data_IF_663980999096
#
_entry.id   IF_663980999096
#
_cell.length_a   1.000
_cell.length_b   1.000
_cell.length_c   1.000
_cell.angle_alpha   90.00
_cell.angle_beta   90.00
_cell.angle_gamma   90.00
#
_symmetry.space_group_name_H-M   'P 1'
#
loop_
_entity.id
_entity.type
_entity.pdbx_description
1 polymer ?
#
# COMPACT_ATOMS: atom_id res chain seq x y z
N UNK A 1 4.74 0.24 -13.14
CA UNK A 1 3.40 0.69 -13.34
C UNK A 1 3.33 1.27 -14.67
N UNK A 2 2.58 1.38 -15.11
CA UNK A 2 2.31 2.54 -16.42
C UNK A 2 1.99 3.98 -15.07
N UNK A 3 2.22 5.23 -15.96
CA UNK A 3 2.20 6.40 -15.06
C UNK A 3 0.23 6.42 -14.72
N UNK A 4 -0.27 6.80 -15.79
CA UNK A 4 -1.52 6.37 -15.62
C UNK A 4 -1.95 6.19 -14.35
N UNK A 5 -1.34 4.31 -13.67
CA UNK A 5 -1.98 4.12 -12.87
C UNK A 5 -1.41 4.72 -11.78
N UNK A 6 -0.07 4.74 -11.89
CA UNK A 6 0.70 5.86 -10.44
C UNK A 6 -0.05 6.66 -10.22
N UNK A 7 -0.56 7.35 -11.40
CA UNK A 7 -1.52 8.92 -10.77
C UNK A 7 -2.61 8.49 -10.16
N UNK A 8 -3.50 8.07 -11.09
CA UNK A 8 -4.41 7.48 -10.73
C UNK A 8 -4.61 6.55 -9.09
N UNK A 9 -3.51 6.04 -8.57
CA UNK A 9 -3.47 5.59 -7.47
C UNK A 9 -2.94 6.62 -6.22
N UNK A 10 -1.74 7.68 -6.47
CA UNK A 10 -1.80 8.88 -5.81
C UNK A 10 -2.93 10.03 -5.64
N UNK A 11 -3.88 10.38 -6.30
CA UNK A 11 -5.01 11.06 -6.56
C UNK A 11 -6.36 10.57 -5.25
N UNK A 12 -6.50 8.84 -5.43
CA UNK A 12 -7.35 8.23 -4.98
C UNK A 12 -6.81 8.03 -3.21
N UNK A 13 -5.26 7.77 -3.19
CA UNK A 13 -5.05 7.42 -1.50
C UNK A 13 -4.94 9.05 -1.44
N UNK A 14 -4.89 10.05 -1.77
CA UNK A 14 -4.79 11.34 -0.51
C UNK A 14 -6.22 11.90 -0.72
N UNK A 15 -6.93 11.39 -1.66
CA UNK A 15 -8.58 12.07 -1.34
C UNK A 15 -9.05 11.03 0.02
N UNK A 16 -8.68 9.93 0.09
CA UNK A 16 -9.09 8.68 1.38
C UNK A 16 -8.18 8.89 2.47
N UNK A 17 -6.93 9.55 2.09
CA UNK A 17 -6.14 10.36 3.65
C UNK A 17 -7.13 11.70 3.95
N UNK A 18 -7.58 12.29 3.10
CA UNK A 18 -8.16 14.14 3.54
C UNK A 18 -9.57 13.50 4.51
N UNK A 19 -10.24 12.59 3.91
CA UNK A 19 -11.29 12.06 4.35
C UNK A 19 -10.75 11.42 5.76
N UNK A 20 -9.89 10.39 5.61
CA UNK A 20 -9.82 9.94 7.46
C UNK A 20 -9.64 11.17 7.85
N UNK A 21 -8.54 11.90 7.75
CA UNK A 21 -7.85 13.10 9.13
C UNK A 21 -9.42 13.58 8.91
N UNK A 22 -10.33 14.36 8.30
CA UNK A 22 -11.47 14.63 8.36
C UNK A 22 -12.35 14.14 9.80
N UNK A 23 -12.23 12.43 9.74
CA UNK A 23 -13.54 11.71 10.23
C UNK A 23 -12.59 11.33 11.45
N UNK A 24 -11.16 11.18 11.90
CA UNK A 24 -10.81 10.80 12.81
C UNK A 24 -10.39 9.39 12.35
N UNK A 25 -10.56 8.59 11.01
CA UNK A 25 -10.51 7.13 10.81
C UNK A 25 -9.03 6.47 10.86
N UNK A 26 -8.97 5.67 11.88
CA UNK A 26 -7.51 5.26 11.76
C UNK A 26 -7.36 3.48 10.95
N UNK A 27 -8.61 2.83 10.18
CA UNK A 27 -8.58 1.97 9.62
C UNK A 27 -9.32 1.80 8.59
N UNK A 28 -8.95 1.32 7.45
CA UNK A 28 -9.38 1.05 5.92
C UNK A 28 -9.67 -0.11 5.40
N UNK A 29 -11.39 -0.59 4.97
CA UNK A 29 -11.24 -2.11 4.35
C UNK A 29 -11.51 -1.36 2.78
N UNK A 30 -10.38 -2.32 1.94
CA UNK A 30 -9.74 -2.11 0.35
C UNK A 30 -10.68 -3.59 -0.05
N UNK A 31 -11.73 -3.74 -0.31
CA UNK A 31 -12.58 -4.75 -1.40
C UNK A 31 -12.08 -4.40 -2.82
N UNK A 32 -11.69 -5.78 -3.29
CA UNK A 32 -11.18 -5.41 -4.66
C UNK A 32 -10.02 -5.08 -5.18
N UNK A 33 -9.13 -5.13 -4.03
CA UNK A 33 -8.11 -4.52 -3.82
C UNK A 33 -6.79 -4.73 -4.69
N UNK A 34 -7.42 -5.83 -5.62
CA UNK A 34 -6.33 -6.02 -6.97
C UNK A 34 -4.95 -6.48 -6.28
N UNK A 35 -3.71 -6.38 -6.91
CA UNK A 35 -2.33 -6.49 -6.27
C UNK A 35 -1.67 -4.94 -5.31
N UNK A 36 -2.99 -4.78 -4.65
CA UNK A 36 -3.08 -3.65 -3.68
C UNK A 36 -2.10 -2.73 -3.64
N UNK A 37 -1.84 -1.91 -4.98
CA UNK A 37 -1.53 -0.60 -5.10
C UNK A 37 -1.83 0.77 -4.18
N UNK A 38 -3.40 0.71 -4.18
CA UNK A 38 -4.04 1.94 -2.99
C UNK A 38 -3.57 1.51 -1.89
N UNK A 39 -4.05 0.08 -1.42
CA UNK A 39 -3.94 -0.73 -0.13
C UNK A 39 -2.09 -0.04 0.70
N UNK A 40 -1.51 -0.62 -0.20
CA UNK A 40 0.25 0.08 0.33
C UNK A 40 0.29 1.96 0.41
N UNK A 41 -0.48 2.55 -0.42
CA UNK A 41 0.02 3.50 -0.75
C UNK A 41 -0.76 4.54 1.07
N UNK A 42 -1.98 3.73 1.51
CA UNK A 42 -2.36 4.29 2.32
C UNK A 42 -1.90 3.77 3.67
N UNK A 43 -1.37 2.53 3.36
CA UNK A 43 -0.72 1.57 4.71
C UNK A 43 0.75 2.75 5.24
N UNK A 44 1.49 2.73 3.64
CA UNK A 44 2.91 3.18 4.02
C UNK A 44 3.03 4.55 3.75
N UNK A 45 2.47 5.32 3.05
CA UNK A 45 2.56 6.81 2.98
C UNK A 45 1.50 7.87 3.93
N UNK A 46 0.80 6.74 4.07
CA UNK A 46 -0.06 8.06 5.00
C UNK A 46 -0.45 6.98 6.70
N UNK A 47 -0.01 5.87 6.70
CA UNK A 47 -0.30 4.97 7.96
C UNK A 47 -1.39 4.45 9.11
N UNK A 48 -1.89 3.85 7.58
CA UNK A 48 -3.95 3.92 8.03
C UNK A 48 -3.50 2.42 8.02
N UNK A 49 -3.88 2.00 8.74
CA UNK A 49 -4.28 0.63 9.47
C UNK A 49 -5.06 0.02 8.23
N UNK A 50 -4.63 -0.74 6.84
CA UNK A 50 -5.53 -1.64 5.83
C UNK A 50 -5.81 -3.36 5.67
N UNK A 51 -6.97 -3.42 5.99
CA UNK A 51 -7.32 -4.44 5.04
C UNK A 51 -7.70 -4.64 3.99
N UNK A 52 -7.09 -5.42 3.22
CA UNK A 52 -7.25 -5.36 1.71
C UNK A 52 -7.33 -6.92 1.37
N UNK A 53 -8.87 -7.16 0.69
CA UNK A 53 -9.29 -7.94 0.49
C UNK A 53 -9.89 -8.38 -1.43
N UNK A 54 -9.31 -8.95 -1.58
CA UNK A 54 -9.62 -9.15 -3.26
C UNK A 54 -10.04 -11.01 -3.51
N UNK A 55 -10.75 -11.75 -3.92
CA UNK A 55 -11.84 -12.86 -4.35
C UNK A 55 -10.19 -13.54 -5.04
N UNK A 56 -9.45 -12.34 -6.19
CA UNK A 56 -8.75 -12.94 -7.09
C UNK A 56 -7.64 -14.07 -6.59
N UNK A 57 -7.13 -15.39 -6.64
CA UNK A 57 -5.81 -15.46 -6.20
C UNK A 57 -4.84 -15.49 -6.64
N UNK A 58 -4.63 -15.15 -7.93
CA UNK A 58 -3.94 -13.99 -9.25
C UNK A 58 -3.40 -13.21 -8.37
N UNK A 59 -4.71 -12.13 -8.25
CA UNK A 59 -4.20 -10.86 -7.37
C UNK A 59 -3.59 -10.73 -5.87
N UNK A 60 -4.09 -11.77 -5.25
CA UNK A 60 -3.79 -11.94 -3.73
C UNK A 60 -2.06 -12.75 -4.00
N UNK A 61 -1.68 -13.55 -4.82
CA UNK A 61 -0.33 -14.06 -5.03
C UNK A 61 0.26 -12.87 -5.33
N UNK A 62 -0.04 -12.00 -6.26
CA UNK A 62 0.71 -10.63 -7.00
C UNK A 62 1.28 -9.43 -5.90
N UNK A 63 0.08 -10.03 -5.00
CA UNK A 63 0.23 -8.43 -3.88
C UNK A 63 1.48 -9.17 -3.27
N UNK A 64 0.88 -10.04 -2.61
CA UNK A 64 1.96 -10.96 -1.28
C UNK A 64 3.56 -10.56 -2.58
N UNK A 65 4.02 -11.29 -3.61
CA UNK A 65 4.87 -11.03 -4.38
C UNK A 65 5.55 -9.47 -3.89
N UNK A 66 4.59 -8.69 -4.22
CA UNK A 66 4.80 -7.29 -4.03
C UNK A 66 5.57 -6.60 -2.43
N UNK A 67 4.67 -7.23 -1.77
CA UNK A 67 5.08 -7.06 -0.50
C UNK A 67 6.52 -7.61 0.38
N UNK A 68 6.91 -9.03 -0.39
CA UNK A 68 7.69 -9.63 0.02
C UNK A 68 9.03 -9.08 -0.38
N UNK A 69 9.18 -8.60 -1.57
CA UNK A 69 9.86 -7.69 -2.58
C UNK A 69 10.39 -6.37 -1.43
N UNK A 70 9.09 -5.00 -1.02
CA UNK A 70 8.90 -4.37 -0.26
C UNK A 70 9.84 -4.59 0.81
N UNK A 71 9.55 -5.52 1.61
CA UNK A 71 10.23 -6.05 3.21
C UNK A 71 11.94 -6.30 2.70
N UNK A 72 12.07 -7.09 1.84
CA UNK A 72 13.37 -6.92 1.45
C UNK A 72 14.37 -5.90 0.99
N UNK A 73 13.41 -5.23 0.62
CA UNK A 73 14.24 -3.65 -0.13
C UNK A 73 14.73 -3.06 1.32
N UNK A 74 13.72 -2.97 2.17
CA UNK A 74 13.88 -2.57 3.87
C UNK A 74 15.08 -2.76 4.49
N UNK A 75 14.80 -3.81 4.38
CA UNK A 75 16.35 -5.03 5.55
C UNK A 75 17.42 -4.43 4.59
N UNK A 76 17.11 -4.44 3.35
CA UNK A 76 19.26 -4.53 2.98
C UNK A 76 19.24 -3.04 3.00
N UNK A 77 18.18 -2.18 2.89
CA UNK A 77 19.10 -0.48 3.36
C UNK A 77 18.69 -0.75 4.83
N UNK A 78 18.17 -1.40 5.88
CA UNK A 78 18.61 -1.03 7.13
C UNK A 78 19.87 -1.14 7.91
N UNK A 79 20.12 -2.66 7.38
CA UNK A 79 21.65 -3.24 7.12
C UNK A 79 23.16 -2.39 6.32
N UNK A 80 22.57 -1.60 5.61
CA UNK A 80 23.66 -0.75 4.80
C UNK A 80 23.84 0.56 5.86
N UNK A 81 22.89 1.05 6.63
CA UNK A 81 22.74 2.06 7.52
C UNK A 81 23.64 1.48 8.75
N UNK A 82 23.70 0.46 8.74
CA UNK A 82 23.99 -0.40 10.50
C UNK A 82 25.65 -0.27 10.34
N UNK A 83 25.87 -0.49 8.99
CA UNK A 83 27.30 -1.03 8.82
C UNK A 83 28.26 0.56 8.75
N UNK A 84 28.03 1.76 9.15
CA UNK A 84 28.62 2.93 9.29
C UNK A 84 28.88 3.06 10.87
#
# INVERSE_FOLDING_TARGET
MSDKKIHEVRLMSQLIKDVADKQGITSVIDLGSGQGYLSRALAYDYGLEVLAVDMSEIQTKGAIRFDEKAKKQTKDKEQSWTIL
#
